data_IF_897818591283
#
_entry.id   IF_897818591283
#
_cell.length_a   1.000
_cell.length_b   1.000
_cell.length_c   1.000
_cell.angle_alpha   90.00
_cell.angle_beta   90.00
_cell.angle_gamma   90.00
#
_symmetry.space_group_name_H-M   'P 1'
#
loop_
_entity.id
_entity.type
_entity.pdbx_description
1 polymer ?
#
# COMPACT_ATOMS: atom_id res chain seq x y z
N UNK A 1 -23.06 7.79 1.10
CA UNK A 1 -22.47 8.17 -0.01
C UNK A 1 -20.95 8.96 0.24
N UNK A 2 -19.95 7.50 -0.08
CA UNK A 2 -18.62 8.56 -0.02
C UNK A 2 -18.11 8.87 -1.57
N UNK A 3 -18.24 10.17 -1.68
CA UNK A 3 -17.37 10.98 -3.06
C UNK A 3 -15.59 11.05 -2.27
N UNK A 4 -15.24 10.95 -3.21
CA UNK A 4 -13.45 11.65 -3.31
C UNK A 4 -12.43 10.16 -3.63
N UNK A 5 -11.89 10.82 -3.80
CA UNK A 5 -11.26 9.31 -5.21
C UNK A 5 -9.95 8.75 -4.18
N UNK A 6 -10.09 7.21 -4.11
CA UNK A 6 -9.47 6.83 -3.66
C UNK A 6 -7.72 7.37 -3.54
N UNK A 7 -7.54 7.06 -2.20
CA UNK A 7 -6.16 7.89 -1.85
C UNK A 7 -5.25 6.81 -2.61
N UNK A 8 -4.30 7.62 -3.50
CA UNK A 8 -3.48 6.68 -4.44
C UNK A 8 -1.61 6.78 -3.89
N UNK A 9 -0.96 5.85 -3.86
CA UNK A 9 0.07 5.29 -3.45
C UNK A 9 0.88 5.54 -4.70
N UNK A 10 2.10 6.13 -5.02
CA UNK A 10 2.66 5.87 -6.06
C UNK A 10 4.15 5.61 -5.47
N UNK A 11 4.67 4.62 -5.90
CA UNK A 11 6.26 4.24 -5.68
C UNK A 11 6.89 4.46 -6.98
N UNK A 12 8.34 5.43 -6.73
CA UNK A 12 8.78 5.81 -8.18
C UNK A 12 10.31 5.17 -7.51
N UNK A 13 10.58 4.90 -8.62
CA UNK A 13 12.04 3.77 -8.34
C UNK A 13 12.81 5.19 -9.52
N UNK A 14 13.98 5.81 -8.72
CA UNK A 14 14.42 6.99 -8.62
C UNK A 14 15.55 7.01 -9.68
N UNK A 15 16.30 5.55 -10.08
CA UNK A 15 17.40 4.98 -10.95
C UNK A 15 16.75 5.41 -12.15
N UNK A 16 15.53 4.67 -12.62
CA UNK A 16 15.08 4.12 -13.93
C UNK A 16 14.04 5.01 -14.39
N UNK A 17 13.16 6.13 -12.98
CA UNK A 17 11.92 6.86 -13.16
C UNK A 17 10.74 5.89 -13.55
N UNK A 18 10.87 4.43 -13.48
CA UNK A 18 9.33 3.83 -13.46
C UNK A 18 8.96 3.82 -11.91
N UNK A 19 7.47 4.16 -12.52
CA UNK A 19 6.02 4.20 -11.67
C UNK A 19 5.69 3.43 -11.16
N UNK A 20 5.05 2.54 -9.93
CA UNK A 20 3.94 1.86 -10.05
C UNK A 20 2.83 2.62 -8.99
N UNK A 21 1.39 2.68 -9.45
CA UNK A 21 0.41 3.30 -8.51
C UNK A 21 -0.63 2.16 -8.18
N UNK A 22 -0.72 2.28 -7.25
CA UNK A 22 -1.62 1.59 -5.83
C UNK A 22 -2.78 2.50 -6.05
N UNK A 23 -4.08 2.12 -6.05
CA UNK A 23 -5.31 2.60 -5.90
C UNK A 23 -5.89 3.37 -7.30
N UNK A 24 -7.15 2.86 -7.72
CA UNK A 24 -8.08 3.44 -9.03
C UNK A 24 -9.37 4.29 -8.69
N UNK A 25 -9.89 5.02 -9.22
CA UNK A 25 -11.49 5.43 -8.74
C UNK A 25 -12.30 4.59 -8.52
N UNK A 26 -13.10 4.05 -8.05
CA UNK A 26 -13.92 3.29 -7.20
C UNK A 26 -13.39 2.35 -6.89
N UNK A 27 -12.54 2.20 -6.33
CA UNK A 27 -11.45 0.77 -5.34
C UNK A 27 -10.88 1.69 -3.60
N UNK A 28 -11.07 0.79 -2.93
CA UNK A 28 -10.49 1.12 -1.73
C UNK A 28 -9.46 2.13 -2.02
N UNK A 29 -9.03 3.11 -1.16
CA UNK A 29 -7.77 3.86 -1.21
C UNK A 29 -6.37 3.68 -0.38
N UNK A 30 -5.35 3.78 -0.21
CA UNK A 30 -4.25 3.34 0.38
C UNK A 30 -4.04 4.30 1.26
N UNK A 31 -3.63 4.04 2.86
CA UNK A 31 -2.69 4.83 3.04
C UNK A 31 -1.61 4.84 4.25
N UNK A 32 -0.76 5.41 4.91
CA UNK A 32 0.39 5.45 5.86
C UNK A 32 1.42 4.22 4.94
N UNK A 33 2.16 4.86 4.05
CA UNK A 33 3.43 3.70 3.54
C UNK A 33 4.54 3.93 4.84
N UNK A 34 4.71 2.59 4.74
CA UNK A 34 5.72 2.31 5.15
C UNK A 34 7.18 1.49 4.62
N UNK A 35 8.27 1.57 4.60
CA UNK A 35 9.25 0.95 3.77
C UNK A 35 9.77 -0.07 4.50
N UNK A 36 10.39 -0.93 4.22
CA UNK A 36 11.11 -1.82 5.15
C UNK A 36 12.74 -1.53 4.80
N UNK A 37 13.40 -1.78 6.10
CA UNK A 37 14.89 -1.09 5.60
C UNK A 37 15.85 -1.23 4.72
N UNK A 38 15.55 -2.48 4.04
CA UNK A 38 16.36 -3.13 2.95
C UNK A 38 15.45 -2.41 1.13
N UNK A 39 14.40 -2.00 1.20
CA UNK A 39 13.57 -0.92 0.18
C UNK A 39 12.99 -2.31 -0.54
N UNK A 40 13.31 -3.86 -0.35
CA UNK A 40 12.45 -4.40 -0.74
C UNK A 40 10.84 -4.73 -0.96
N UNK A 41 10.35 -4.57 0.07
CA UNK A 41 9.13 -4.20 0.69
C UNK A 41 8.52 -2.96 1.24
N UNK A 42 7.29 -2.38 0.79
CA UNK A 42 5.96 -1.48 1.34
C UNK A 42 4.95 -1.74 1.94
N UNK A 43 5.09 -1.74 3.38
CA UNK A 43 3.52 -1.57 3.92
C UNK A 43 2.31 -0.62 3.74
N UNK A 44 1.00 -0.91 3.63
CA UNK A 44 0.32 -0.17 3.30
C UNK A 44 -1.15 -0.55 3.72
N UNK A 45 -1.92 0.61 4.54
CA UNK A 45 -3.29 0.62 4.84
C UNK A 45 -4.61 0.47 3.53
N UNK A 46 -5.09 0.06 3.95
CA UNK A 46 -6.01 -0.19 2.66
C UNK A 46 -7.29 0.30 3.30
N UNK A 47 -7.88 1.11 2.65
CA UNK A 47 -9.26 1.32 3.19
C UNK A 47 -10.42 0.96 2.58
N UNK A 48 -10.96 -0.52 2.90
CA UNK A 48 -11.93 -1.08 1.82
C UNK A 48 -13.79 -0.85 2.63
N UNK A 49 -14.74 -1.60 2.31
CA UNK A 49 -15.85 -1.31 3.05
C UNK A 49 -15.98 -1.89 3.87
N UNK A 50 -14.92 -3.28 4.00
CA UNK A 50 -15.29 -4.27 5.51
C UNK A 50 -14.34 -3.58 6.69
N UNK A 51 -13.65 -2.40 6.26
CA UNK A 51 -13.06 -1.82 7.35
C UNK A 51 -11.48 -1.82 6.93
N UNK A 52 -10.37 -1.12 7.52
CA UNK A 52 -9.11 -0.42 7.13
C UNK A 52 -8.56 -2.25 7.24
N UNK A 53 -6.97 -2.17 6.48
CA UNK A 53 -6.42 -3.76 6.19
C UNK A 53 -5.21 -3.58 5.99
N UNK A 54 -4.32 -4.45 6.45
CA UNK A 54 -3.04 -4.03 6.65
C UNK A 54 -2.33 -5.17 5.08
N UNK A 55 -1.43 -4.38 4.17
CA UNK A 55 -1.49 -5.08 3.27
C UNK A 55 0.35 -4.94 3.16
N UNK A 56 1.31 -5.97 2.53
CA UNK A 56 2.59 -5.53 1.83
C UNK A 56 2.91 -6.05 0.33
N UNK A 57 3.44 -4.85 -0.13
CA UNK A 57 3.60 -5.57 -1.45
C UNK A 57 5.58 -5.61 -1.79
N UNK A 58 5.08 -6.50 -2.49
CA UNK A 58 7.12 -6.94 -2.65
C UNK A 58 7.62 -6.34 -3.48
N UNK A 59 8.57 -5.84 -3.89
CA UNK A 59 9.48 -5.43 -4.96
C UNK A 59 9.58 -6.11 -5.98
N UNK A 60 10.27 -7.62 -5.46
CA UNK A 60 10.87 -8.66 -6.29
C UNK A 60 9.84 -9.58 -6.52
N UNK A 61 8.48 -9.70 -6.62
CA UNK A 61 7.95 -10.47 -6.91
C UNK A 61 6.98 -9.73 -8.35
N UNK A 62 7.26 -8.29 -9.00
CA UNK A 62 6.47 -8.17 -9.75
C UNK A 62 5.38 -6.92 -8.82
N UNK A 63 5.58 -6.36 -8.08
CA UNK A 63 4.70 -5.52 -7.17
C UNK A 63 2.98 -6.71 -6.77
N UNK A 64 3.61 -7.92 -6.74
CA UNK A 64 2.36 -8.55 -5.69
C UNK A 64 1.96 -8.16 -4.34
N UNK A 65 0.58 -7.74 -4.29
CA UNK A 65 0.21 -7.15 -3.04
C UNK A 65 -0.24 -8.63 -2.60
N UNK A 66 0.14 -8.84 -1.12
CA UNK A 66 -0.11 -9.23 -0.07
C UNK A 66 -1.00 -9.30 1.17
N UNK A 67 -2.34 -9.45 1.35
CA UNK A 67 -2.91 -9.03 2.88
C UNK A 67 -2.16 -9.71 3.94
N UNK A 68 -1.31 -9.07 5.10
CA UNK A 68 -0.81 -9.52 6.14
C UNK A 68 -1.56 -9.66 6.90
N UNK A 69 -2.72 -9.16 7.78
CA UNK A 69 -4.15 -8.76 8.54
C UNK A 69 -4.87 -8.49 8.09
N UNK A 70 -6.15 -9.45 8.44
CA UNK A 70 -7.24 -8.90 8.65
C UNK A 70 -7.92 -8.11 9.53
N UNK A 71 -8.88 -7.31 9.53
CA UNK A 71 -9.15 -6.58 10.90
C UNK A 71 -8.37 -4.89 11.17
N UNK A 72 -9.09 -4.47 11.65
CA UNK A 72 -8.61 -3.09 11.89
C UNK A 72 -6.95 -2.35 12.33
N UNK A 73 -6.41 -2.13 11.20
CA UNK A 73 -5.10 -2.18 11.70
C UNK A 73 -4.38 -0.43 11.20
N UNK A 74 -4.01 0.55 11.60
CA UNK A 74 -3.00 1.35 11.66
C UNK A 74 -1.56 1.35 11.85
N UNK A 75 -0.92 2.67 10.93
CA UNK A 75 0.42 2.89 11.20
C UNK A 75 1.19 1.85 11.32
N UNK A 76 1.65 0.92 10.17
CA UNK A 76 2.16 -0.06 9.79
C UNK A 76 3.97 0.32 10.35
N UNK A 77 4.41 -0.52 10.82
CA UNK A 77 6.28 -0.25 10.97
C UNK A 77 6.88 -1.39 10.79
N UNK A 78 8.14 -1.33 10.49
CA UNK A 78 9.18 -2.30 9.88
C UNK A 78 10.11 -1.89 11.09
N UNK A 79 10.45 -3.62 11.93
CA UNK A 79 11.27 -3.56 12.69
C UNK A 79 13.34 -3.85 12.30
N UNK A 80 14.26 -3.08 13.06
CA UNK A 80 15.08 -3.25 12.03
C UNK A 80 16.03 -4.63 12.20
#
# INVERSE_FOLDING_TARGET
>A
PTPQGADEVTVLDINSGNRTVFGRQGEPGYREPAWSANGRALALVEMGRDGPRALVISRGAGGRVRALVRGPVSSPSWSR
#
